data_IF_559233517195
#
_entry.id   IF_559233517195
#
_cell.length_a   1.000
_cell.length_b   1.000
_cell.length_c   1.000
_cell.angle_alpha   90.00
_cell.angle_beta   90.00
_cell.angle_gamma   90.00
#
_symmetry.space_group_name_H-M   'P 1'
#
loop_
_entity.id
_entity.type
_entity.pdbx_description
1 polymer ?
#
# COMPACT_ATOMS: atom_id res chain seq x y z
N UNK A 1 -18.20 2.50 -13.76
CA UNK A 1 -16.79 1.94 -14.19
C UNK A 1 -16.15 0.94 -13.51
N UNK A 2 -15.79 0.05 -13.91
CA UNK A 2 -15.33 -1.06 -13.37
C UNK A 2 -13.88 -0.72 -12.85
N UNK A 3 -13.58 -0.26 -11.41
CA UNK A 3 -12.59 0.01 -11.25
C UNK A 3 -11.67 -1.48 -10.79
N UNK A 4 -11.30 -2.13 -11.57
CA UNK A 4 -10.53 -3.52 -11.70
C UNK A 4 -9.32 -3.19 -10.28
N UNK A 5 -9.65 -3.87 -9.75
CA UNK A 5 -8.91 -4.07 -8.57
C UNK A 5 -7.00 -4.39 -9.04
N UNK A 6 -6.32 -3.94 -8.59
CA UNK A 6 -4.96 -4.05 -9.17
C UNK A 6 -5.06 -5.95 -8.66
N UNK A 7 -3.88 -6.95 -8.79
CA UNK A 7 -2.99 -8.00 -8.30
C UNK A 7 -2.40 -7.19 -7.57
N UNK A 8 -2.61 -7.86 -6.44
CA UNK A 8 -1.58 -7.50 -5.05
C UNK A 8 -0.81 -8.60 -4.55
N UNK A 9 -1.03 -9.99 -5.26
CA UNK A 9 -0.41 -11.11 -4.80
C UNK A 9 1.30 -10.92 -5.11
N UNK A 10 1.93 -10.96 -3.57
CA UNK A 10 3.22 -10.86 -3.65
C UNK A 10 3.68 -9.34 -3.92
N UNK A 11 3.03 -8.49 -3.57
CA UNK A 11 3.28 -6.13 -3.58
C UNK A 11 4.13 -6.42 -2.89
N UNK A 12 4.61 -5.27 -2.74
CA UNK A 12 5.47 -4.70 -2.00
C UNK A 12 4.92 -3.22 -1.73
N UNK A 13 5.36 -2.17 -0.88
CA UNK A 13 5.15 -0.76 -0.61
C UNK A 13 6.45 -0.38 -0.41
N UNK A 14 7.16 0.42 -1.66
CA UNK A 14 8.19 1.38 -1.56
C UNK A 14 8.53 2.62 -0.95
N UNK A 15 9.64 2.30 -0.35
CA UNK A 15 9.85 3.84 0.23
C UNK A 15 8.69 5.17 -0.11
N UNK A 16 8.78 5.36 -1.17
CA UNK A 16 7.74 6.58 -1.52
C UNK A 16 5.90 6.25 -1.14
N UNK A 17 5.80 5.26 -1.10
CA UNK A 17 4.77 4.88 -0.09
C UNK A 17 4.07 4.10 -2.11
N UNK A 18 4.80 4.01 -2.98
CA UNK A 18 3.92 3.67 -3.99
C UNK A 18 3.88 1.69 -3.61
N UNK A 19 2.73 1.58 -4.37
CA UNK A 19 2.55 -0.02 -4.29
C UNK A 19 3.29 -0.82 -5.54
N UNK A 20 3.80 -2.08 -5.55
CA UNK A 20 4.47 -2.10 -6.55
C UNK A 20 3.98 -3.78 -6.69
N UNK A 21 3.46 -4.74 -7.58
CA UNK A 21 3.31 -5.79 -7.97
C UNK A 21 4.75 -6.74 -7.68
N UNK A 22 4.32 -8.17 -7.61
CA UNK A 22 5.61 -9.12 -7.68
C UNK A 22 6.75 -8.80 -8.85
N UNK A 23 5.97 -8.32 -9.67
CA UNK A 23 6.72 -8.00 -10.90
C UNK A 23 8.18 -6.58 -10.58
N UNK A 24 7.39 -5.47 -9.94
CA UNK A 24 8.16 -4.77 -9.65
C UNK A 24 7.83 -3.78 -10.56
N UNK A 25 6.07 -3.55 -10.81
CA UNK A 25 5.25 -3.03 -11.40
C UNK A 25 4.60 -1.67 -11.17
N UNK A 26 4.39 -0.59 -11.02
CA UNK A 26 3.42 0.16 -10.24
C UNK A 26 1.73 -0.15 -10.76
N UNK A 27 0.83 -0.62 -9.42
CA UNK A 27 -0.31 -1.11 -9.43
C UNK A 27 -1.38 0.25 -9.62
N UNK A 28 -1.03 1.40 -9.65
CA UNK A 28 -1.64 2.73 -9.67
C UNK A 28 -1.82 2.89 -8.20
N UNK A 29 -1.80 2.42 -7.02
CA UNK A 29 -2.32 2.86 -5.59
C UNK A 29 -0.87 2.95 -4.57
N UNK A 30 -1.10 3.75 -3.98
CA UNK A 30 -0.49 4.80 -3.20
C UNK A 30 -0.93 4.53 -1.88
N UNK A 31 0.31 4.28 -0.56
CA UNK A 31 0.26 4.80 0.93
C UNK A 31 0.06 6.00 0.70
N UNK A 32 -1.01 6.19 1.46
CA UNK A 32 -0.98 8.12 1.65
C UNK A 32 -0.21 8.08 3.01
N UNK A 33 -0.16 9.95 3.16
CA UNK A 33 1.32 10.28 3.89
C UNK A 33 0.59 9.79 5.61
N UNK A 34 -0.58 9.72 6.35
CA UNK A 34 -1.03 8.81 6.99
C UNK A 34 -0.23 7.67 7.27
N UNK A 35 0.19 7.00 6.46
CA UNK A 35 0.72 5.31 6.67
C UNK A 35 0.02 4.76 6.71
N UNK A 36 -1.46 4.57 6.72
CA UNK A 36 -2.39 3.85 6.87
C UNK A 36 -3.47 3.79 5.71
N UNK A 37 -3.77 4.59 5.14
CA UNK A 37 -4.43 4.90 3.82
C UNK A 37 -4.21 4.57 2.92
N UNK A 38 -4.47 3.40 1.55
CA UNK A 38 -4.44 3.35 0.05
C UNK A 38 -5.56 4.17 -0.52
N UNK A 39 -5.13 5.29 -1.54
CA UNK A 39 -5.45 6.13 -2.56
C UNK A 39 -4.98 5.15 -3.75
N UNK A 40 -5.78 6.11 -4.59
CA UNK A 40 -5.61 5.73 -5.72
C UNK A 40 -4.98 6.88 -6.81
N UNK A 41 -4.61 6.57 -8.28
CA UNK A 41 -3.78 7.70 -9.04
C UNK A 41 -4.85 9.14 -9.53
N UNK A 42 -6.03 8.95 -8.78
CA UNK A 42 -6.92 10.34 -8.63
C UNK A 42 -7.25 10.64 -6.66
N UNK A 43 -6.39 10.11 -6.18
CA UNK A 43 -6.80 10.14 -4.60
C UNK A 43 -7.57 10.04 -4.21
N UNK A 44 -8.34 8.77 -4.43
CA UNK A 44 -9.48 8.78 -4.21
C UNK A 44 -8.93 7.24 -2.61
N UNK A 45 -10.02 7.65 -1.51
CA UNK A 45 -9.45 6.09 -1.23
C UNK A 45 -10.08 4.83 -1.74
N UNK A 46 -9.14 3.89 -1.37
CA UNK A 46 -9.51 2.57 -2.17
C UNK A 46 -9.08 1.52 -0.98
N UNK A 47 -9.03 1.60 0.18
CA UNK A 47 -8.53 0.60 1.13
C UNK A 47 -7.45 1.31 2.23
N UNK A 48 -7.06 0.64 3.12
CA UNK A 48 -6.43 0.77 4.49
C UNK A 48 -5.21 -0.15 4.50
N UNK A 49 -3.99 -0.13 5.00
CA UNK A 49 -2.99 -0.97 5.18
C UNK A 49 -2.41 -0.93 6.96
N UNK A 50 -2.42 -1.68 7.10
CA UNK A 50 -1.42 -2.09 8.90
C UNK A 50 -0.44 -1.41 8.53
N UNK A 51 0.44 -1.35 10.13
CA UNK A 51 2.10 -1.17 9.97
C UNK A 51 2.39 -2.47 9.45
N UNK A 52 1.61 -3.94 9.77
CA UNK A 52 2.61 -4.97 9.46
C UNK A 52 1.98 -5.59 7.43
N UNK A 53 1.92 -4.50 6.77
CA UNK A 53 1.49 -4.45 5.63
C UNK A 53 0.28 -5.45 4.93
N UNK A 54 -1.22 -5.43 5.91
CA UNK A 54 -2.09 -6.01 5.84
C UNK A 54 -3.20 -5.04 4.99
N UNK A 55 -3.27 -5.65 3.57
CA UNK A 55 -4.57 -4.60 3.18
C UNK A 55 -5.92 -4.92 2.95
N UNK A 56 -6.41 -3.83 3.32
CA UNK A 56 -7.92 -3.81 3.43
C UNK A 56 -8.78 -3.38 1.93
N UNK A 57 -9.92 -3.56 1.85
CA UNK A 57 -10.69 -2.78 1.23
C UNK A 57 -11.01 -2.01 1.59
N UNK A 58 -12.02 -0.80 1.20
CA UNK A 58 -12.98 0.43 1.86
C UNK A 58 -13.99 -0.38 2.45
N UNK A 59 -13.82 -1.47 2.42
CA UNK A 59 -15.51 -2.42 3.00
C UNK A 59 -14.76 -3.30 4.64
N UNK A 60 -13.29 -3.31 4.56
CA UNK A 60 -12.91 -3.61 5.80
C UNK A 60 -12.69 -5.20 5.21
N UNK A 61 -12.95 -5.48 3.63
CA UNK A 61 -12.41 -6.92 3.24
C UNK A 61 -11.08 -7.35 3.08
N UNK A 62 -10.23 -8.25 3.94
CA UNK A 62 -8.65 -8.24 3.79
C UNK A 62 -8.79 -8.93 2.48
N UNK A 63 -7.68 -8.26 1.38
CA UNK A 63 -7.21 -8.86 0.34
C UNK A 63 -5.60 -9.59 0.13
N UNK A 64 -5.46 -9.22 0.77
CA UNK A 64 -3.25 -9.45 0.70
C UNK A 64 -2.69 -8.85 1.88
N UNK A 65 -1.16 -9.65 1.79
CA UNK A 65 -0.22 -9.04 3.03
C UNK A 65 0.63 -8.58 2.04
N UNK A 66 1.27 -7.57 2.02
CA UNK A 66 2.62 -7.08 1.52
C UNK A 66 3.66 -6.24 2.56
N UNK A 67 4.91 -6.59 1.69
CA UNK A 67 6.48 -5.81 2.35
C UNK A 67 6.51 -4.29 2.08
N UNK A 68 6.21 -4.06 3.66
CA UNK A 68 6.74 -2.32 3.96
C UNK A 68 7.69 -1.81 3.73
N UNK A 69 8.52 -1.07 2.75
CA UNK A 69 10.00 -0.60 2.89
C UNK A 69 9.66 0.91 3.49
N UNK A 70 8.76 0.92 3.18
CA UNK A 70 8.41 2.40 3.44
C UNK A 70 8.61 2.52 5.46
N UNK A 71 8.53 1.61 5.85
CA UNK A 71 8.28 1.69 7.38
C UNK A 71 9.85 0.97 7.86
N UNK A 72 10.15 0.82 7.11
CA UNK A 72 11.85 -0.12 7.06
C UNK A 72 12.75 1.41 7.72
N UNK A 73 12.34 2.47 7.04
CA UNK A 73 13.26 3.38 7.26
C UNK A 73 13.24 4.62 8.46
N UNK A 74 11.53 4.52 8.20
CA UNK A 74 10.66 5.05 9.47
C UNK A 74 11.09 5.61 10.47
N UNK A 75 11.19 3.59 11.06
CA UNK A 75 12.17 3.27 12.30
C UNK A 75 13.21 3.41 12.34
N UNK A 76 14.78 3.70 11.28
CA UNK A 76 15.59 4.36 11.70
C UNK A 76 15.84 5.86 12.06
N UNK A 77 14.73 6.93 11.36
CA UNK A 77 14.53 8.30 11.92
C UNK A 77 14.08 8.31 12.94
N UNK A 78 13.09 7.59 13.31
CA UNK A 78 12.76 7.90 14.85
C UNK A 78 13.98 7.54 15.95
N UNK A 79 14.87 6.38 15.40
CA UNK A 79 15.94 5.98 16.54
C UNK A 79 17.03 6.78 17.01
N UNK A 80 17.28 8.25 16.77
CA UNK A 80 18.45 9.35 16.78
C UNK A 80 17.81 9.94 17.70
#
# INVERSE_FOLDING_TARGET
MYHHKPDLQGASVEETGCILNRHGQATGWWVGDDGETIVDIRHRLVGKITLTGRIYDHRGQYLTDVVRNDQILRYREVGQ
#
